data_IF_949902531123
#
_entry.id   IF_949902531123
#
_cell.length_a   1.000
_cell.length_b   1.000
_cell.length_c   1.000
_cell.angle_alpha   90.00
_cell.angle_beta   90.00
_cell.angle_gamma   90.00
#
_symmetry.space_group_name_H-M   'P 1'
#
loop_
_entity.id
_entity.type
_entity.pdbx_description
1 polymer ?
#
# COMPACT_ATOMS: atom_id res chain seq x y z
N UNK A 1 -25.19 -19.82 -1.91
CA UNK A 1 -24.77 -19.17 -0.58
C UNK A 1 -25.79 -18.03 0.26
N UNK A 2 -25.44 -17.85 1.76
CA UNK A 2 -26.29 -17.37 2.46
C UNK A 2 -25.99 -16.04 2.10
N UNK A 3 -26.58 -14.83 2.30
CA UNK A 3 -25.90 -13.70 2.16
C UNK A 3 -25.56 -13.07 3.83
N UNK A 4 -23.79 -12.66 3.13
CA UNK A 4 -23.38 -12.25 4.88
C UNK A 4 -24.13 -12.02 6.06
N UNK A 5 -25.07 -10.89 5.89
CA UNK A 5 -25.98 -10.19 6.52
C UNK A 5 -27.21 -11.67 7.30
N UNK A 6 -27.74 -12.99 6.31
CA UNK A 6 -27.77 -13.94 6.88
C UNK A 6 -27.58 -14.81 7.42
N UNK A 7 -26.13 -14.81 7.98
CA UNK A 7 -25.27 -15.68 8.24
C UNK A 7 -25.47 -15.60 9.77
N UNK A 8 -25.21 -13.59 9.89
CA UNK A 8 -24.98 -13.01 10.72
C UNK A 8 -26.16 -12.93 11.63
N UNK A 9 -27.37 -12.90 11.24
CA UNK A 9 -28.72 -13.09 11.70
C UNK A 9 -28.70 -14.27 12.30
N UNK A 10 -28.62 -14.93 11.65
CA UNK A 10 -28.67 -16.57 12.13
C UNK A 10 -27.62 -16.30 13.88
N UNK A 11 -26.15 -16.26 13.39
CA UNK A 11 -25.73 -16.54 14.22
C UNK A 11 -25.58 -15.64 15.81
N UNK A 12 -26.23 -14.66 15.95
CA UNK A 12 -26.66 -14.12 17.18
C UNK A 12 -27.73 -13.67 17.19
N UNK A 13 -28.67 -13.84 16.51
CA UNK A 13 -30.47 -14.30 16.87
C UNK A 13 -30.97 -15.59 15.97
N UNK A 14 -30.33 -16.79 16.28
CA UNK A 14 -30.52 -18.23 15.75
C UNK A 14 -31.70 -18.57 16.98
N UNK A 15 -32.75 -19.48 16.71
CA UNK A 15 -33.26 -20.54 17.43
C UNK A 15 -32.66 -21.93 16.79
N UNK A 16 -32.73 -22.62 17.77
CA UNK A 16 -32.68 -23.91 17.30
C UNK A 16 -33.09 -24.48 16.73
N UNK A 17 -34.06 -24.61 15.86
CA UNK A 17 -34.65 -24.41 14.94
C UNK A 17 -34.20 -24.32 13.02
N UNK A 18 -32.97 -23.42 13.56
CA UNK A 18 -32.80 -22.89 12.10
C UNK A 18 -33.50 -21.42 11.65
N UNK A 19 -34.19 -20.97 12.49
CA UNK A 19 -35.25 -19.93 12.16
C UNK A 19 -34.21 -18.40 12.84
N UNK A 20 -34.83 -17.05 12.68
CA UNK A 20 -34.71 -16.37 13.32
C UNK A 20 -35.50 -15.80 14.09
N UNK A 21 -34.63 -15.43 15.63
CA UNK A 21 -35.46 -14.70 16.89
C UNK A 21 -36.50 -13.49 16.19
N UNK A 22 -36.66 -13.02 15.64
CA UNK A 22 -37.47 -11.48 15.02
C UNK A 22 -37.74 -11.10 16.01
N UNK A 23 -38.06 -11.08 17.45
CA UNK A 23 -38.45 -10.23 18.51
C UNK A 23 -37.13 -9.59 18.78
N UNK A 24 -35.96 -10.54 19.31
CA UNK A 24 -34.82 -10.12 20.03
C UNK A 24 -33.97 -9.17 18.94
N UNK A 25 -33.75 -9.90 17.41
CA UNK A 25 -33.45 -8.94 16.46
C UNK A 25 -34.25 -8.01 16.45
N UNK A 26 -35.25 -7.57 16.49
CA UNK A 26 -36.20 -5.90 16.33
C UNK A 26 -35.94 -5.01 17.37
N UNK A 27 -35.62 -5.66 18.96
CA UNK A 27 -35.30 -4.81 19.68
C UNK A 27 -33.68 -4.75 20.06
N UNK A 28 -32.96 -5.42 18.91
CA UNK A 28 -31.87 -4.79 18.84
C UNK A 28 -31.30 -3.90 18.09
N UNK A 29 -32.03 -3.84 17.11
CA UNK A 29 -31.98 -3.17 15.57
C UNK A 29 -32.90 -1.95 16.01
N UNK A 30 -34.13 -1.76 16.46
CA UNK A 30 -34.68 -0.55 16.92
C UNK A 30 -35.89 -1.02 16.10
N UNK A 31 -36.66 -1.61 15.30
CA UNK A 31 -37.51 -1.65 14.36
C UNK A 31 -38.69 -3.18 15.04
N UNK A 32 -39.79 -2.72 14.12
CA UNK A 32 -40.77 -4.59 14.52
C UNK A 32 -40.25 -5.24 14.03
N UNK A 33 -40.63 -6.13 14.54
CA UNK A 33 -40.41 -7.72 14.67
C UNK A 33 -41.09 -8.05 12.81
N UNK A 34 -42.19 -7.62 12.24
CA UNK A 34 -42.48 -7.76 10.70
C UNK A 34 -41.53 -7.75 9.82
N UNK A 35 -40.74 -6.13 10.54
CA UNK A 35 -39.74 -5.53 9.54
C UNK A 35 -38.87 -6.36 9.28
N UNK A 36 -38.26 -7.08 10.19
CA UNK A 36 -37.36 -8.11 10.25
C UNK A 36 -37.26 -9.51 9.17
N UNK A 37 -38.68 -9.96 9.92
CA UNK A 37 -39.39 -10.64 9.06
C UNK A 37 -39.28 -10.84 7.70
N UNK A 38 -39.76 -9.54 7.26
CA UNK A 38 -39.64 -9.39 5.88
C UNK A 38 -38.46 -9.08 5.44
N UNK A 39 -37.62 -8.26 5.77
CA UNK A 39 -36.25 -8.81 5.42
C UNK A 39 -35.56 -9.84 5.41
N UNK A 40 -35.75 -10.58 6.34
CA UNK A 40 -35.58 -12.58 6.35
C UNK A 40 -35.52 -12.94 5.11
N UNK A 41 -37.00 -12.22 4.20
CA UNK A 41 -37.86 -13.34 3.28
C UNK A 41 -37.10 -12.45 2.02
N UNK A 42 -37.05 -11.03 1.89
CA UNK A 42 -37.02 -10.12 0.70
C UNK A 42 -35.92 -9.98 0.34
N UNK A 43 -34.79 -9.60 1.82
CA UNK A 43 -33.66 -8.75 1.26
C UNK A 43 -33.29 -7.93 2.53
N UNK A 44 -32.40 -7.47 2.81
CA UNK A 44 -31.96 -6.48 3.99
C UNK A 44 -31.57 -5.00 3.53
N UNK A 45 -32.19 -3.79 3.72
CA UNK A 45 -31.40 -2.71 3.60
C UNK A 45 -29.97 -2.69 3.33
N UNK A 46 -29.27 -2.03 2.58
CA UNK A 46 -27.88 -1.52 3.15
C UNK A 46 -27.35 -1.46 4.07
N UNK A 47 -27.95 -0.50 5.16
CA UNK A 47 -27.50 -0.08 6.03
C UNK A 47 -26.75 -1.33 7.13
N UNK A 48 -28.00 -2.53 7.09
CA UNK A 48 -28.02 -3.56 7.94
C UNK A 48 -27.00 -4.33 7.34
N UNK A 49 -26.69 -4.64 5.87
CA UNK A 49 -25.64 -5.21 5.25
C UNK A 49 -24.22 -4.59 5.94
N UNK A 50 -24.48 -3.67 6.03
CA UNK A 50 -23.18 -2.46 6.86
C UNK A 50 -23.06 -2.88 8.23
N UNK A 51 -23.79 -3.04 8.65
CA UNK A 51 -24.04 -3.06 10.03
C UNK A 51 -24.02 -4.64 10.10
N UNK A 52 -24.48 -5.63 9.29
CA UNK A 52 -23.51 -6.78 10.08
C UNK A 52 -22.13 -7.05 9.24
N UNK A 53 -21.28 -6.43 8.53
CA UNK A 53 -20.14 -6.36 8.07
C UNK A 53 -19.41 -5.87 9.14
N UNK A 54 -19.86 -4.75 9.73
CA UNK A 54 -18.89 -4.20 11.20
C UNK A 54 -19.13 -4.90 12.42
N UNK A 55 -20.27 -5.67 12.47
CA UNK A 55 -20.29 -6.50 13.50
C UNK A 55 -20.04 -8.03 13.82
N UNK A 56 -19.41 -8.48 12.02
CA UNK A 56 -18.81 -9.22 12.03
C UNK A 56 -17.05 -9.50 12.08
N UNK A 57 -16.91 -8.08 12.24
CA UNK A 57 -15.19 -7.70 12.35
C UNK A 57 -15.08 -7.22 14.05
N UNK A 58 -16.53 -6.74 15.18
CA UNK A 58 -16.48 -6.37 16.33
C UNK A 58 -15.92 -7.84 17.07
N UNK A 59 -15.26 -7.57 17.82
CA UNK A 59 -15.05 -8.89 18.44
C UNK A 59 -15.67 -9.06 19.43
N UNK A 60 -16.63 -10.62 19.78
CA UNK A 60 -17.71 -10.97 20.65
C UNK A 60 -17.14 -10.62 22.36
N UNK A 61 -17.70 -10.13 22.67
CA UNK A 61 -17.83 -9.84 24.33
C UNK A 61 -18.14 -11.16 24.93
N UNK A 62 -18.36 -12.05 24.68
CA UNK A 62 -18.99 -13.30 24.59
C UNK A 62 -17.89 -15.07 24.76
N UNK A 63 -16.51 -14.81 24.12
CA UNK A 63 -15.71 -15.36 24.39
C UNK A 63 -14.05 -14.69 24.34
N UNK A 64 -13.49 -15.23 24.98
CA UNK A 64 -12.06 -14.98 25.55
C UNK A 64 -11.51 -15.44 24.25
N UNK A 65 -10.55 -14.61 23.92
CA UNK A 65 -9.72 -14.66 23.04
C UNK A 65 -7.92 -14.45 23.16
N UNK A 66 -7.73 -15.72 22.82
CA UNK A 66 -6.15 -16.03 23.20
C UNK A 66 -5.51 -15.66 24.59
N UNK A 67 -6.41 -15.36 25.54
CA UNK A 67 -6.59 -15.02 26.89
C UNK A 67 -6.36 -13.46 26.97
N UNK A 68 -7.08 -13.04 25.96
CA UNK A 68 -7.60 -11.39 26.09
C UNK A 68 -9.22 -11.43 26.64
N UNK A 69 -9.91 -10.54 27.21
CA UNK A 69 -11.22 -10.60 27.86
C UNK A 69 -11.14 -9.19 28.01
N UNK A 70 -12.93 -8.72 27.46
CA UNK A 70 -13.86 -7.20 28.03
C UNK A 70 -13.88 -7.65 29.27
N UNK A 71 -13.58 -6.92 30.62
CA UNK A 71 -14.03 -6.49 31.63
C UNK A 71 -14.39 -5.42 32.10
N UNK A 72 -15.52 -4.71 32.64
CA UNK A 72 -15.85 -3.74 32.46
C UNK A 72 -15.71 -2.17 31.67
N UNK A 73 -15.60 -2.45 30.36
CA UNK A 73 -15.61 -1.58 29.37
C UNK A 73 -13.46 -1.81 29.15
N UNK A 74 -12.56 -2.14 29.73
CA UNK A 74 -11.70 -2.47 29.88
C UNK A 74 -10.97 -3.80 28.88
N UNK A 75 -10.19 -3.87 28.28
CA UNK A 75 -9.39 -4.78 27.28
C UNK A 75 -8.63 -5.23 28.51
N UNK A 76 -8.55 -6.34 29.19
CA UNK A 76 -7.84 -7.28 29.94
C UNK A 76 -6.81 -8.18 29.12
N UNK A 77 -6.06 -8.13 28.93
CA UNK A 77 -4.67 -9.14 28.15
C UNK A 77 -4.12 -10.11 28.83
N UNK A 78 -3.43 -10.93 28.27
CA UNK A 78 -3.28 -12.29 28.87
C UNK A 78 -1.66 -11.84 29.33
N UNK A 79 -1.10 -11.25 29.02
CA UNK A 79 -0.09 -10.82 29.70
C UNK A 79 0.22 -9.80 31.14
N UNK A 80 0.85 -9.97 32.32
CA UNK A 80 0.37 -9.72 33.77
C UNK A 80 -0.04 -8.90 34.36
N UNK A 81 -0.67 -8.67 34.30
CA UNK A 81 -1.38 -6.74 34.68
C UNK A 81 -1.57 -5.77 33.86
N UNK A 82 -1.72 -6.13 32.28
CA UNK A 82 -1.95 -5.29 31.50
C UNK A 82 -3.60 -5.47 31.23
N UNK A 83 -4.14 -4.12 31.15
CA UNK A 83 -5.79 -3.43 31.15
C UNK A 83 -5.62 -2.43 30.63
N UNK A 84 -6.46 -2.10 29.40
CA UNK A 84 -6.24 -0.87 28.51
C UNK A 84 -7.67 -0.32 28.57
N UNK A 85 -7.94 0.90 28.91
CA UNK A 85 -9.04 1.47 28.16
C UNK A 85 -9.17 1.53 26.88
N UNK A 86 -10.28 1.81 26.45
CA UNK A 86 -10.76 1.98 25.05
C UNK A 86 -10.26 3.16 24.56
N UNK A 87 -9.53 4.48 25.39
CA UNK A 87 -9.12 5.38 24.76
C UNK A 87 -7.36 5.14 24.58
N UNK A 88 -7.16 4.48 25.41
CA UNK A 88 -5.50 3.53 25.15
C UNK A 88 -5.44 2.83 23.87
N UNK A 89 -6.28 2.18 23.75
CA UNK A 89 -6.29 1.22 22.52
C UNK A 89 -6.35 2.00 21.52
N UNK A 90 -7.39 3.19 21.17
CA UNK A 90 -7.24 4.16 20.23
C UNK A 90 -5.87 4.88 20.10
N UNK A 91 -5.59 4.95 21.21
CA UNK A 91 -3.78 5.75 20.65
C UNK A 91 -3.17 4.63 19.77
N UNK A 92 -3.20 3.58 20.26
CA UNK A 92 -2.41 2.04 19.95
C UNK A 92 -2.82 2.28 17.99
N UNK A 93 -4.18 2.58 18.02
CA UNK A 93 -4.53 1.94 16.79
C UNK A 93 -3.96 3.69 16.11
N UNK A 94 -3.70 4.31 16.43
CA UNK A 94 -3.22 5.86 15.63
C UNK A 94 -2.06 5.40 15.34
N UNK A 95 -0.75 5.30 16.69
CA UNK A 95 0.45 4.97 16.61
C UNK A 95 0.85 3.68 15.49
N UNK A 96 0.27 2.48 15.01
CA UNK A 96 0.44 2.41 14.18
C UNK A 96 0.16 2.86 12.94
N UNK A 97 -0.72 3.29 12.65
CA UNK A 97 -1.48 4.06 11.39
C UNK A 97 -0.30 5.03 11.09
N UNK A 98 0.11 6.23 12.03
CA UNK A 98 1.12 6.57 11.82
C UNK A 98 2.47 6.43 11.67
N UNK A 99 3.07 4.91 12.45
CA UNK A 99 4.10 4.06 12.04
C UNK A 99 4.02 4.06 10.25
N UNK A 100 2.78 3.14 9.82
CA UNK A 100 2.62 3.00 8.52
C UNK A 100 2.85 3.82 7.80
N UNK A 101 2.23 4.99 8.02
CA UNK A 101 2.55 6.48 6.70
C UNK A 101 3.81 6.40 6.85
N UNK A 102 4.61 6.75 8.41
CA UNK A 102 5.93 7.09 7.75
C UNK A 102 7.00 5.90 7.31
N UNK A 103 6.52 4.76 7.21
CA UNK A 103 7.53 3.34 6.46
C UNK A 103 7.00 3.93 5.04
N UNK A 104 5.70 4.35 4.57
CA UNK A 104 5.76 4.47 2.92
C UNK A 104 5.78 5.51 2.67
N UNK A 105 6.37 6.69 3.16
CA UNK A 105 7.24 7.83 3.03
C UNK A 105 8.38 7.14 2.84
N UNK A 106 9.18 7.04 3.89
CA UNK A 106 10.51 6.90 4.22
C UNK A 106 10.88 6.08 2.88
N UNK A 107 9.71 4.98 2.44
CA UNK A 107 10.55 3.98 1.01
C UNK A 107 10.31 5.18 -0.02
N UNK A 108 9.18 6.23 -0.22
CA UNK A 108 9.43 6.79 -1.24
C UNK A 108 10.53 7.95 -1.47
N UNK A 109 10.98 8.78 0.09
CA UNK A 109 12.09 9.38 -0.13
C UNK A 109 13.16 8.41 -0.72
N UNK A 110 13.52 6.88 -0.06
CA UNK A 110 14.63 6.39 -0.73
C UNK A 110 14.67 6.51 -1.88
N UNK A 111 13.17 6.16 -2.63
CA UNK A 111 13.35 6.17 -4.39
C UNK A 111 14.00 7.28 -4.57
N UNK A 112 13.54 8.55 -4.45
CA UNK A 112 14.00 9.93 -4.83
C UNK A 112 15.12 10.33 -4.83
N UNK A 113 16.06 9.49 -3.80
CA UNK A 113 17.19 10.10 -3.85
C UNK A 113 17.84 9.16 -4.22
N UNK A 114 17.88 8.19 -4.59
CA UNK A 114 18.33 6.93 -5.26
C UNK A 114 17.93 7.37 -6.79
N UNK A 115 16.99 8.11 -7.24
CA UNK A 115 16.34 8.60 -8.37
C UNK A 115 17.74 9.89 -8.79
N UNK A 116 17.97 11.30 -7.68
CA UNK A 116 18.70 11.80 -7.62
C UNK A 116 20.34 11.53 -7.81
N UNK A 117 20.70 10.32 -7.18
CA UNK A 117 22.23 10.31 -7.19
C UNK A 117 22.59 9.42 -8.79
N UNK A 118 21.43 9.17 -9.45
CA UNK A 118 21.28 8.29 -10.54
C UNK A 118 21.97 9.83 -11.52
N UNK A 119 21.12 10.16 -11.78
CA UNK A 119 21.31 11.83 -12.16
C UNK A 119 22.48 12.73 -11.82
N UNK A 120 22.92 12.52 -10.80
CA UNK A 120 23.91 13.40 -10.49
C UNK A 120 25.14 12.60 -10.69
N UNK A 121 25.70 10.93 -10.68
CA UNK A 121 26.19 9.94 -11.33
C UNK A 121 26.42 9.67 -13.42
N UNK A 122 24.98 10.05 -13.64
CA UNK A 122 24.84 10.12 -15.07
C UNK A 122 25.52 11.77 -15.35
N UNK A 123 25.40 12.78 -15.04
CA UNK A 123 26.34 13.77 -15.45
C UNK A 123 27.71 13.93 -15.15
N UNK A 124 27.78 13.38 -13.83
CA UNK A 124 29.81 12.86 -14.03
C UNK A 124 30.33 12.25 -15.49
N UNK A 125 29.68 10.95 -15.23
CA UNK A 125 29.66 10.16 -16.42
C UNK A 125 29.62 10.93 -17.87
N UNK A 126 29.11 11.85 -18.24
CA UNK A 126 29.01 12.87 -19.62
C UNK A 126 30.37 13.78 -19.52
N UNK A 127 30.46 14.23 -18.16
CA UNK A 127 30.94 15.19 -18.33
C UNK A 127 32.59 14.93 -18.54
N UNK A 128 33.34 13.22 -18.28
CA UNK A 128 34.10 12.68 -18.02
C UNK A 128 34.12 12.24 -19.77
N UNK A 129 33.08 11.72 -20.58
CA UNK A 129 33.34 11.50 -21.54
C UNK A 129 33.51 12.29 -22.72
N UNK A 130 32.84 14.14 -22.34
CA UNK A 130 32.87 14.86 -22.97
C UNK A 130 34.85 14.96 -23.44
N UNK A 131 35.38 15.19 -22.03
CA UNK A 131 36.56 15.25 -21.55
C UNK A 131 37.37 14.10 -22.39
N UNK A 132 37.23 13.11 -22.58
CA UNK A 132 37.58 12.70 -23.59
C UNK A 132 37.55 12.27 -25.15
N UNK A 133 36.53 13.01 -25.39
CA UNK A 133 36.35 12.91 -26.67
C UNK A 133 37.01 13.97 -26.95
N UNK A 134 36.85 15.65 -26.07
CA UNK A 134 38.10 16.76 -27.07
C UNK A 134 39.54 16.21 -26.72
N UNK A 135 39.91 15.49 -25.59
CA UNK A 135 41.39 15.11 -26.23
C UNK A 135 41.67 14.55 -27.24
N UNK A 136 40.36 12.89 -27.55
CA UNK A 136 40.37 12.65 -29.07
C UNK A 136 40.92 13.49 -30.30
N UNK A 137 39.61 14.25 -30.10
CA UNK A 137 40.06 15.38 -31.34
C UNK A 137 41.08 16.30 -30.99
N UNK A 138 41.45 16.84 -30.20
CA UNK A 138 42.92 17.27 -30.31
C UNK A 138 44.01 16.41 -31.00
N UNK A 139 44.14 15.38 -30.47
CA UNK A 139 45.23 14.00 -30.67
C UNK A 139 44.92 13.61 -32.37
N UNK A 140 43.58 13.59 -32.75
CA UNK A 140 43.49 13.60 -34.27
C UNK A 140 43.91 14.89 -35.12
N UNK A 141 43.89 16.05 -34.18
CA UNK A 141 44.26 17.20 -35.28
C UNK A 141 45.76 17.83 -34.90
N UNK A 142 46.42 16.69 -34.17
CA UNK A 142 47.91 16.76 -33.61
C UNK A 142 49.03 16.46 -34.98
N UNK A 143 50.21 16.82 -35.39
CA UNK A 143 50.81 16.49 -36.42
C UNK A 143 51.12 15.18 -36.32
N UNK A 144 51.52 14.64 -35.21
CA UNK A 144 51.77 13.17 -35.19
C UNK A 144 50.91 12.30 -35.88
N UNK A 145 49.64 12.41 -35.82
CA UNK A 145 48.59 11.00 -36.07
C UNK A 145 47.96 11.77 -37.52
N UNK A 146 47.76 13.07 -38.12
CA UNK A 146 47.55 13.60 -39.30
C UNK A 146 47.70 12.63 -40.29
N UNK A 147 47.24 12.51 -41.64
CA UNK A 147 47.42 11.49 -42.78
C UNK A 147 48.40 12.32 -43.37
N UNK A 148 49.89 11.61 -43.73
CA UNK A 148 50.93 12.50 -44.56
C UNK A 148 50.22 12.91 -46.04
N UNK A 149 49.93 13.97 -46.18
CA UNK A 149 49.61 14.84 -47.97
C UNK A 149 50.85 14.75 -48.41
N UNK A 150 50.76 13.49 -49.68
CA UNK A 150 51.74 12.88 -50.50
C UNK A 150 51.83 14.89 -51.20
N UNK A 151 53.41 15.27 -51.44
CA UNK A 151 53.02 16.63 -52.18
C UNK A 151 53.05 16.04 -53.74
N UNK A 152 52.53 17.29 -54.58
CA UNK A 152 52.80 16.10 -56.45
C UNK A 152 53.49 16.25 -56.78
N UNK A 153 53.83 15.22 -57.94
CA UNK A 153 54.38 15.10 -58.68
C UNK A 153 54.41 16.22 -59.77
N UNK A 154 55.39 16.92 -60.26
CA UNK A 154 55.57 18.34 -61.57
C UNK A 154 55.71 16.98 -62.44
N UNK A 155 54.74 16.93 -63.44
CA UNK A 155 55.08 16.69 -64.71
C UNK A 155 55.62 17.48 -65.73
N UNK A 156 56.75 17.50 -65.99
CA UNK A 156 57.47 18.40 -67.08
C UNK A 156 57.16 17.82 -68.23
N UNK A 157 56.37 18.94 -68.98
CA UNK A 157 55.93 18.30 -70.30
C UNK A 157 57.27 18.68 -71.40
N UNK A 158 57.74 17.05 -71.97
CA UNK A 158 58.62 17.83 -73.14
C UNK A 158 57.83 17.72 -74.63
N UNK A 159 56.98 18.92 -74.81
CA UNK A 159 56.90 18.97 -76.38
C UNK A 159 58.59 19.61 -77.01
N UNK A 160 58.60 18.22 -77.91
CA UNK A 160 59.88 18.04 -78.85
C UNK A 160 59.10 18.89 -80.30
N UNK A 161 59.82 19.82 -80.80
CA UNK A 161 59.89 20.18 -82.44
C UNK A 161 60.12 18.80 -83.37
#
# INVERSE_FOLDING_TARGET
MLSRTRFWFLTNFGTKNGSIDSHKAAAYIGVSPRTVRQWWRVGCPPWIDKLAELASRTIPDTKDWDGFTFKDGRLITPYDKLTFAPSELMRIFYDRQFNRFDRVEKDQLKVQVNELRNEEEASAIRDEIDGMIQSLESLKRSPIVAPKMVYAKKVRDKRQR
#
